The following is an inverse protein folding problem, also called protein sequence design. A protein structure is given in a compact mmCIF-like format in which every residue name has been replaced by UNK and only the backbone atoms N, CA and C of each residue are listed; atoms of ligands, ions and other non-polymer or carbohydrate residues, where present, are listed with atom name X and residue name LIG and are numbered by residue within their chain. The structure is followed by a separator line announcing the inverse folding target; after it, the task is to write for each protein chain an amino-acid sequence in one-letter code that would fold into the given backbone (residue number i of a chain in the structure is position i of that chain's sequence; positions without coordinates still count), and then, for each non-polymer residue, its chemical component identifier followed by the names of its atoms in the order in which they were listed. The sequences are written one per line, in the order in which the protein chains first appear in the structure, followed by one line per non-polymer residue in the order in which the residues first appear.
data_IF_766000612588
#
_entry.id   IF_766000612588
#
_cell.length_a   1.000
_cell.length_b   1.000
_cell.length_c   1.000
_cell.angle_alpha   90.00
_cell.angle_beta   90.00
_cell.angle_gamma   90.00
#
_symmetry.space_group_name_H-M   'P 1'
#
loop_
_entity.id
_entity.type
_entity.pdbx_description
1 polymer ?
#
# COMPACT_ATOMS: atom_id res chain seq x y z
N UNK A 1 6.49 16.56 17.42
CA UNK A 1 8.02 15.05 17.63
C UNK A 1 8.27 15.63 15.79
N UNK A 2 9.23 15.98 15.65
CA UNK A 2 9.90 15.46 14.27
C UNK A 2 11.49 15.70 14.67
N UNK A 3 12.49 15.13 14.14
CA UNK A 3 13.95 15.20 12.98
C UNK A 3 14.15 13.88 12.50
N UNK A 4 13.48 13.25 12.38
CA UNK A 4 13.88 11.71 11.13
C UNK A 4 13.18 12.06 9.58
N UNK A 5 14.16 12.37 8.78
CA UNK A 5 13.69 12.30 7.52
C UNK A 5 12.85 10.95 6.89
N UNK A 6 11.70 11.24 6.55
CA UNK A 6 10.97 10.30 5.41
C UNK A 6 10.40 10.68 3.99
N UNK A 7 11.11 10.11 3.50
CA UNK A 7 10.64 9.96 2.05
C UNK A 7 10.19 8.83 1.59
N UNK A 8 8.67 9.03 1.12
CA UNK A 8 7.75 7.99 0.49
C UNK A 8 6.69 8.62 -0.60
N UNK A 9 7.73 8.18 -2.05
CA UNK A 9 7.33 9.16 -3.37
C UNK A 9 6.21 7.75 -3.34
N UNK A 10 5.99 6.54 -3.54
CA UNK A 10 5.04 6.12 -3.51
C UNK A 10 3.42 5.94 -2.90
N UNK A 11 3.65 6.92 -2.03
CA UNK A 11 2.50 7.68 -0.95
C UNK A 11 1.80 6.45 0.09
N UNK A 12 2.67 5.39 0.13
CA UNK A 12 2.32 4.11 0.94
C UNK A 12 1.87 4.49 2.46
N UNK A 13 0.21 4.45 2.64
CA UNK A 13 -0.35 4.77 3.91
C UNK A 13 -0.65 3.25 4.97
N UNK A 14 -0.23 2.23 4.23
CA UNK A 14 -0.65 0.92 4.73
C UNK A 14 0.47 0.07 4.35
N UNK A 15 0.95 -1.21 4.89
CA UNK A 15 1.32 -2.28 4.69
C UNK A 15 1.33 -3.20 5.62
N UNK A 16 1.26 -4.29 5.26
CA UNK A 16 1.22 -5.99 5.75
C UNK A 16 2.00 -6.16 6.35
N UNK A 17 3.38 -6.00 5.63
CA UNK A 17 5.03 -6.71 5.58
C UNK A 17 5.69 -5.39 5.23
N UNK A 18 7.08 -5.33 5.98
CA UNK A 18 8.16 -4.34 6.08
C UNK A 18 8.86 -5.35 5.95
N UNK A 19 10.32 -4.63 4.86
CA UNK A 19 11.53 -4.97 4.63
C UNK A 19 12.42 -3.85 4.98
N UNK A 20 12.64 -3.80 6.27
CA UNK A 20 13.42 -3.07 6.98
C UNK A 20 15.67 -3.44 6.45
N UNK A 21 15.77 -2.23 5.86
CA UNK A 21 17.09 -2.40 5.96
C UNK A 21 18.08 -1.38 6.40
N UNK A 22 18.50 -1.51 7.78
CA UNK A 22 19.26 -0.50 8.45
C UNK A 22 20.40 -0.26 7.91
N UNK A 23 21.05 0.85 7.58
CA UNK A 23 22.43 1.25 6.61
C UNK A 23 22.71 2.82 7.51
N UNK A 24 24.29 2.26 7.00
CA UNK A 24 25.06 4.04 7.05
C UNK A 24 26.26 3.65 6.52
N UNK A 25 26.48 4.20 5.56
CA UNK A 25 27.12 4.47 4.40
C UNK A 25 27.52 3.00 3.34
N UNK A 26 26.59 3.07 2.74
CA UNK A 26 25.85 1.90 2.42
C UNK A 26 25.75 1.67 0.93
N UNK A 27 26.40 2.57 0.07
CA UNK A 27 25.57 2.78 -1.15
C UNK A 27 26.14 1.63 -1.85
N UNK A 28 27.15 1.06 -1.57
CA UNK A 28 27.91 -0.24 -2.49
C UNK A 28 26.68 -1.23 -2.36
N UNK A 29 26.30 -1.26 -0.90
CA UNK A 29 25.62 -2.59 -1.15
C UNK A 29 24.15 -2.94 -1.18
N UNK A 30 23.35 -1.63 -0.64
CA UNK A 30 21.97 -1.34 -0.36
C UNK A 30 21.67 -1.32 -1.93
N UNK A 31 21.79 -1.08 -2.65
CA UNK A 31 20.93 -1.23 -4.34
C UNK A 31 20.93 -2.79 -4.75
N UNK A 32 21.92 -3.77 -4.03
CA UNK A 32 21.59 -5.37 -3.50
C UNK A 32 20.72 -6.01 -3.25
N UNK A 33 21.00 -5.49 -1.92
CA UNK A 33 19.72 -5.34 -0.88
C UNK A 33 17.92 -5.14 -1.59
N UNK A 34 18.05 -4.22 -1.74
CA UNK A 34 16.80 -3.74 -2.22
C UNK A 34 16.87 -5.02 -3.54
N UNK A 35 17.64 -4.72 -4.74
CA UNK A 35 16.71 -5.65 -5.69
C UNK A 35 16.43 -6.71 -5.16
N UNK A 36 17.22 -7.78 -4.38
CA UNK A 36 16.71 -8.93 -3.48
C UNK A 36 15.97 -9.00 -2.96
N UNK A 37 15.64 -8.15 -1.72
CA UNK A 37 14.12 -8.07 -1.34
C UNK A 37 12.76 -8.25 -2.13
N UNK A 38 13.17 -7.00 -3.30
CA UNK A 38 11.43 -6.62 -4.11
C UNK A 38 11.67 -7.94 -4.57
N UNK A 39 12.80 -8.96 -5.38
CA UNK A 39 12.25 -10.30 -6.39
C UNK A 39 11.80 -10.99 -5.07
N UNK A 40 12.06 -11.34 -4.02
CA UNK A 40 11.58 -12.10 -2.89
C UNK A 40 9.93 -11.81 -2.56
N UNK A 41 9.50 -10.92 -2.03
CA UNK A 41 8.63 -9.83 -2.39
C UNK A 41 7.17 -9.96 -3.39
N UNK A 42 8.44 -9.97 -4.63
CA UNK A 42 6.92 -9.97 -5.79
C UNK A 42 6.85 -11.82 -5.94
N UNK A 43 8.02 -12.46 -5.92
CA UNK A 43 7.93 -13.73 -5.80
C UNK A 43 6.72 -14.80 -4.72
N UNK A 44 7.47 -14.44 -3.15
CA UNK A 44 6.55 -15.26 -2.31
C UNK A 44 5.30 -14.47 -1.53
N UNK A 45 5.91 -13.18 -1.56
CA UNK A 45 4.24 -12.68 -1.02
C UNK A 45 3.62 -11.24 -1.79
N UNK A 46 3.52 -11.50 -3.25
CA UNK A 46 2.55 -10.46 -4.32
C UNK A 46 0.96 -10.38 -3.52
N UNK A 47 0.37 -11.62 -2.70
CA UNK A 47 -1.05 -11.06 -2.03
C UNK A 47 -0.53 -10.22 -0.79
N UNK A 48 0.32 -9.90 -0.74
CA UNK A 48 0.58 -8.97 0.29
C UNK A 48 0.84 -7.66 0.10
N UNK A 49 0.42 -6.36 0.76
CA UNK A 49 1.09 -5.24 0.50
C UNK A 49 2.03 -5.19 1.29
N UNK A 50 3.00 -5.13 0.25
CA UNK A 50 4.52 -4.56 1.15
C UNK A 50 5.23 -3.53 0.79
N UNK A 51 6.36 -3.30 1.68
CA UNK A 51 6.77 -1.78 1.16
C UNK A 51 8.64 -2.54 2.41
N UNK A 52 9.43 -1.68 1.24
CA UNK A 52 11.06 -1.91 1.45
C UNK A 52 11.37 -0.69 2.24
N UNK A 53 11.75 -0.75 3.30
CA UNK A 53 12.29 0.62 4.01
C UNK A 53 13.48 0.58 4.43
N UNK A 54 14.45 1.90 3.49
CA UNK A 54 16.26 2.07 4.41
C UNK A 54 15.81 3.23 5.42
N UNK A 55 16.12 2.16 6.36
CA UNK A 55 16.44 2.68 7.85
C UNK A 55 17.56 3.32 8.00
N UNK A 56 18.04 4.93 7.39
CA UNK A 56 19.66 5.12 7.31
C UNK A 56 19.81 5.73 8.70
N UNK A 57 21.09 6.42 9.03
CA UNK A 57 21.91 6.99 9.96
C UNK A 57 22.45 8.28 9.61
N UNK A 58 21.54 8.98 8.42
CA UNK A 58 22.30 10.06 7.69
C UNK A 58 23.87 9.94 7.11
N UNK A 59 23.69 8.68 6.30
CA UNK A 59 24.41 8.53 5.02
C UNK A 59 25.24 9.61 4.25
N UNK A 60 26.09 9.90 4.36
CA UNK A 60 26.60 10.76 2.90
C UNK A 60 27.37 10.42 1.58
N UNK A 61 27.13 9.43 1.86
CA UNK A 61 28.38 8.53 0.63
C UNK A 61 27.49 7.93 -0.75
N UNK A 62 25.90 8.76 -0.96
CA UNK A 62 25.12 8.13 -1.62
C UNK A 62 23.83 7.49 -1.44
N UNK A 63 24.44 6.70 -0.14
CA UNK A 63 22.76 5.26 0.17
C UNK A 63 21.69 5.66 0.14
N UNK A 64 21.49 6.64 0.24
CA UNK A 64 19.62 7.11 0.03
C UNK A 64 19.76 7.13 -1.73
N UNK A 65 20.58 7.56 -2.50
CA UNK A 65 20.15 7.83 -3.78
C UNK A 65 20.43 6.59 -4.46
N UNK A 66 21.29 5.55 -4.23
CA UNK A 66 21.55 4.03 -4.32
C UNK A 66 20.63 2.91 -4.33
N UNK A 67 19.81 3.67 -2.98
CA UNK A 67 18.69 3.20 -2.33
C UNK A 67 17.48 3.03 -3.55
N UNK A 68 17.42 4.78 -3.73
CA UNK A 68 16.26 4.77 -5.16
C UNK A 68 16.52 4.51 -6.34
N UNK A 69 17.80 4.62 -6.80
CA UNK A 69 18.19 3.77 -8.14
C UNK A 69 18.22 2.06 -7.97
N UNK A 70 18.00 1.64 -7.16
CA UNK A 70 17.53 0.02 -7.44
C UNK A 70 16.76 -0.20 -7.95
N UNK A 71 16.33 -0.91 -8.94
CA UNK A 71 15.23 -1.60 -9.20
C UNK A 71 14.19 -2.29 -8.67
N UNK A 72 13.03 -1.86 -8.12
CA UNK A 72 11.84 -2.40 -7.19
C UNK A 72 10.72 -2.49 -8.23
N UNK A 73 9.83 -3.94 -7.87
CA UNK A 73 8.72 -4.03 -8.09
C UNK A 73 7.60 -3.93 -6.78
N UNK A 74 8.37 -2.97 -5.89
CA UNK A 74 7.64 -2.76 -4.22
C UNK A 74 7.60 -1.70 -4.50
N UNK A 75 6.95 -0.62 -3.58
CA UNK A 75 7.35 0.28 -3.10
C UNK A 75 8.24 0.27 -2.20
N UNK A 76 8.73 1.91 -1.77
CA UNK A 76 9.77 2.10 -1.36
C UNK A 76 9.75 3.12 -0.40
N UNK A 77 10.14 3.27 0.71
CA UNK A 77 9.99 4.09 2.03
C UNK A 77 11.89 4.86 2.40
N UNK A 78 12.28 5.98 2.29
CA UNK A 78 13.21 6.39 2.86
C UNK A 78 12.72 6.57 4.08
N UNK A 79 13.63 6.60 5.34
CA UNK A 79 13.81 6.99 6.48
C UNK A 79 15.23 7.21 7.08
N UNK A 80 15.55 8.51 7.64
CA UNK A 80 16.63 8.85 8.48
C UNK A 80 16.67 9.17 9.79
N UNK A 81 17.38 9.02 10.76
CA UNK A 81 18.05 9.90 11.91
C UNK A 81 18.56 11.15 11.85
N UNK A 82 17.68 11.87 12.47
CA UNK A 82 18.45 13.37 12.44
C UNK A 82 20.14 12.97 12.34
N UNK A 83 20.87 14.97 12.06
CA UNK A 83 22.61 14.72 12.21
C UNK A 83 22.63 14.23 13.26
N UNK A 84 23.89 13.84 13.54
CA UNK A 84 24.20 13.26 15.05
C UNK A 84 23.84 12.74 15.61
N UNK A 85 22.76 11.60 14.81
CA UNK A 85 22.24 10.33 15.75
C UNK A 85 22.47 9.41 15.11
N UNK A 86 23.34 8.11 15.36
CA UNK A 86 23.42 7.03 14.97
C UNK A 86 23.41 5.97 15.86
N UNK A 87 23.21 4.65 15.33
CA UNK A 87 23.63 3.65 15.51
C UNK A 87 22.53 2.31 14.95
N UNK A 88 22.57 1.06 15.00
CA UNK A 88 21.80 0.32 14.51
C UNK A 88 20.37 0.38 15.17
N UNK A 89 20.36 -0.03 16.73
CA UNK A 89 19.28 0.47 17.86
C UNK A 89 18.65 1.55 17.08
N UNK A 90 18.79 2.86 16.49
CA UNK A 90 17.86 3.96 16.52
C UNK A 90 17.07 3.84 14.67
N UNK A 91 18.27 2.44 13.92
CA UNK A 91 17.09 2.36 12.70
C UNK A 91 16.31 1.46 12.69
N UNK A 92 16.19 0.64 14.42
CA UNK A 92 15.23 -0.61 14.41
C UNK A 92 13.96 0.50 15.02
N UNK A 93 14.47 1.25 15.87
CA UNK A 93 13.38 2.40 16.93
C UNK A 93 12.58 3.09 15.72
N UNK A 94 13.20 3.37 14.53
CA UNK A 94 12.48 4.33 13.66
C UNK A 94 11.49 3.58 12.66
N UNK A 95 12.30 2.36 12.28
CA UNK A 95 11.63 1.47 11.75
C UNK A 95 10.28 1.05 12.18
N UNK A 96 10.56 0.34 13.55
CA UNK A 96 9.30 0.22 14.50
C UNK A 96 8.22 1.19 14.38
N UNK A 97 8.24 2.28 14.70
CA UNK A 97 7.36 3.30 14.48
C UNK A 97 7.02 3.72 13.31
N UNK A 98 7.36 3.60 11.94
CA UNK A 98 7.00 3.52 11.10
C UNK A 98 5.95 2.50 10.87
N UNK A 99 6.56 1.08 11.24
CA UNK A 99 5.71 -0.22 11.07
C UNK A 99 4.28 0.22 11.85
N UNK A 100 4.34 1.00 13.03
CA UNK A 100 3.05 1.46 13.85
C UNK A 100 2.38 1.92 13.11
N UNK A 101 2.82 3.37 11.99
CA UNK A 101 1.92 4.26 11.77
C UNK A 101 1.58 3.43 10.46
N UNK A 102 2.05 2.52 9.84
CA UNK A 102 1.54 1.71 8.13
C UNK A 102 0.49 1.12 8.94
N UNK A 103 0.08 0.49 10.84
CA UNK A 103 -0.71 -0.42 10.81
C UNK A 103 0.21 -1.79 10.25
N UNK A 104 1.63 -1.91 10.55
CA UNK A 104 1.96 -3.09 9.50
C UNK A 104 1.88 -4.51 10.45
N UNK A 105 1.79 -5.90 10.25
CA UNK A 105 1.67 -7.12 11.02
C UNK A 105 2.76 -8.00 10.90
N UNK A 106 4.00 -7.49 10.15
CA UNK A 106 5.12 -8.27 10.21
C UNK A 106 6.39 -7.56 10.01
N UNK A 107 7.43 -7.71 10.19
CA UNK A 107 8.72 -6.71 10.35
C UNK A 107 10.02 -7.86 9.92
N UNK A 108 10.66 -7.79 8.82
CA UNK A 108 11.90 -8.40 8.42
C UNK A 108 12.97 -7.56 8.47
N UNK A 109 14.19 -7.79 9.27
CA UNK A 109 15.13 -6.59 9.02
C UNK A 109 16.18 -7.81 8.28
N UNK A 110 16.57 -6.71 7.41
CA UNK A 110 18.11 -7.28 6.18
C UNK A 110 19.29 -6.23 6.39
N UNK A 111 20.26 -7.12 6.83
CA UNK A 111 21.27 -6.18 6.90
C UNK A 111 21.56 -5.65 5.52
N UNK A 112 21.83 -4.47 5.44
CA UNK A 112 22.95 -4.26 3.98
C UNK A 112 23.99 -4.40 3.75
N UNK A 113 25.06 -5.17 4.51
CA UNK A 113 26.18 -5.88 4.56
C UNK A 113 26.32 -6.98 3.31
N UNK A 114 24.66 -8.02 3.85
CA UNK A 114 25.20 -8.95 3.55
C UNK A 114 24.96 -9.27 2.08
N UNK A 115 26.82 -9.97 1.54
CA UNK A 115 26.43 -10.56 0.11
C UNK A 115 26.03 -11.69 -0.63
N UNK A 116 25.07 -12.50 0.59
CA UNK A 116 24.51 -13.50 0.24
C UNK A 116 23.43 -13.60 0.02
N UNK A 117 22.62 -12.54 0.32
CA UNK A 117 21.52 -12.15 0.21
C UNK A 117 20.57 -12.99 -0.87
N UNK A 118 19.58 -13.92 -0.99
CA UNK A 118 18.70 -14.39 -1.85
C UNK A 118 17.56 -14.22 -1.62
N UNK A 119 16.90 -14.29 -2.52
CA UNK A 119 15.36 -14.12 -2.54
C UNK A 119 14.68 -14.93 -1.54
N UNK A 120 15.48 -16.08 -1.70
CA UNK A 120 14.33 -17.22 -1.05
C UNK A 120 15.04 -17.32 0.55
N UNK A 121 16.05 -15.67 0.93
CA UNK A 121 15.83 -15.95 2.51
C UNK A 121 14.71 -15.29 3.24
N UNK A 122 13.59 -14.64 2.04
CA UNK A 122 12.16 -14.19 2.74
C UNK A 122 11.38 -14.86 2.65
N UNK A 123 11.78 -16.12 1.87
CA UNK A 123 10.67 -17.16 2.15
C UNK A 123 10.43 -17.63 3.99
N UNK A 124 10.13 -17.22 4.67
CA UNK A 124 9.68 -18.14 5.78
C UNK A 124 9.44 -18.90 6.13
N UNK A 125 9.42 -20.22 6.59
CA UNK A 125 9.06 -21.63 7.28
C UNK A 125 8.00 -21.62 6.91
N UNK A 126 7.07 -22.65 5.99
CA UNK A 126 6.08 -22.99 5.33
C UNK A 126 4.85 -23.70 6.73
N UNK A 127 4.19 -23.18 7.66
CA UNK A 127 3.26 -23.55 8.26
C UNK A 127 3.02 -22.32 9.66
N UNK A 128 3.30 -21.18 8.96
CA UNK A 128 2.34 -19.77 9.32
C UNK A 128 1.54 -19.25 8.30
N UNK A 129 -0.21 -19.80 8.41
CA UNK A 129 -0.79 -18.63 7.41
C UNK A 129 -0.76 -17.18 8.30
N UNK A 130 -0.57 -16.63 7.12
CA UNK A 130 -0.38 -14.81 7.53
C UNK A 130 -2.29 -14.92 7.94
N UNK A 131 -2.52 -14.17 8.73
CA UNK A 131 -4.14 -14.43 9.65
C UNK A 131 -4.37 -13.60 7.93
N UNK A 132 -5.38 -14.24 7.73
CA UNK A 132 -5.97 -13.74 6.65
C UNK A 132 -7.60 -12.96 6.34
N UNK A 133 -7.67 -12.40 7.90
CA UNK A 133 -8.64 -11.72 8.95
C UNK A 133 -8.67 -10.33 8.68
N UNK A 134 -9.23 -10.19 8.16
CA UNK A 134 -9.46 -8.32 7.52
C UNK A 134 -8.90 -8.22 6.10
N UNK A 135 -8.44 -8.85 5.23
CA UNK A 135 -8.89 -8.11 3.97
C UNK A 135 -10.15 -7.98 3.33
N UNK A 136 -11.11 -7.19 4.16
CA UNK A 136 -12.67 -6.36 3.10
C UNK A 136 -11.73 -5.88 2.11
N UNK A 137 -12.33 -6.03 0.78
CA UNK A 137 -11.80 -5.19 -0.63
C UNK A 137 -12.53 -3.94 -0.30
N UNK A 138 -12.12 -2.93 -0.98
CA UNK A 138 -12.84 -1.55 -0.44
C UNK A 138 -14.20 -2.04 -1.50
N UNK A 139 -15.12 -1.44 -0.14
CA UNK A 139 -16.67 -1.21 -0.50
C UNK A 139 -16.47 -0.81 -1.88
N UNK A 140 -16.57 -1.60 -3.11
CA UNK A 140 -17.79 -1.11 -4.64
C UNK A 140 -18.67 -1.24 -4.21
N UNK A 141 -19.45 -0.07 -3.43
CA UNK A 141 -21.07 0.49 -3.47
C UNK A 141 -20.96 0.52 -5.29
N UNK A 142 -22.17 -0.37 -6.04
CA UNK A 142 -22.19 0.05 -7.35
C UNK A 142 -23.45 1.57 -6.98
N UNK A 143 -23.00 2.68 -7.47
CA UNK A 143 -24.44 3.78 -7.48
C UNK A 143 -24.96 2.83 -8.95
N UNK A 144 -26.21 2.48 -8.48
CA UNK A 144 -27.21 2.20 -9.44
C UNK A 144 -27.97 3.34 -9.63
N UNK A 145 -27.54 4.34 -10.54
CA UNK A 145 -28.71 5.51 -11.06
C UNK A 145 -28.69 5.20 -12.86
N UNK A 146 -30.14 4.17 -12.84
CA UNK A 146 -30.54 4.68 -14.44
C UNK A 146 -31.38 4.34 -13.52
N UNK A 147 -32.37 5.61 -13.65
CA UNK A 147 -33.73 6.04 -13.40
C UNK A 147 -34.41 5.24 -14.19
N UNK A 148 -35.35 4.25 -14.24
CA UNK A 148 -36.24 3.57 -15.10
C UNK A 148 -37.87 4.44 -15.01
N UNK A 149 -37.95 5.19 -16.17
CA UNK A 149 -39.04 5.93 -16.17
C UNK A 149 -40.14 4.89 -15.89
N UNK A 150 -41.38 5.88 -15.15
CA UNK A 150 -42.76 5.01 -15.22
C UNK A 150 -43.05 5.20 -16.27
N UNK A 151 -43.78 3.76 -16.44
CA UNK A 151 -45.03 3.12 -17.53
C UNK A 151 -46.15 4.40 -17.02
N UNK A 152 -46.97 4.45 -18.25
CA UNK A 152 -47.74 5.56 -18.10
C UNK A 152 -49.34 4.31 -18.18
N UNK A 153 -50.30 4.07 -16.92
CA UNK A 153 -51.34 3.69 -16.99
C UNK A 153 -52.67 3.99 -18.00
N UNK A 154 -53.55 2.98 -18.54
CA UNK A 154 -54.54 3.35 -19.52
C UNK A 154 -55.64 4.10 -19.00
N UNK A 155 -56.00 5.01 -20.57
CA UNK A 155 -56.83 6.24 -20.34
C UNK A 155 -57.84 5.18 -20.49
N UNK A 156 -59.49 5.43 -20.04
CA UNK A 156 -61.03 4.80 -19.97
C UNK A 156 -61.23 6.22 -21.26
N UNK A 157 -61.88 6.05 -22.14
CA UNK A 157 -62.80 6.88 -23.43
C UNK A 157 -63.99 6.44 -22.67
N UNK A 158 -64.52 8.37 -23.10
CA UNK A 158 -65.26 8.47 -23.22
C UNK A 158 -66.82 8.48 -22.36
N UNK A 159 -67.18 9.97 -21.56
CA UNK A 159 -68.06 10.69 -22.03
C UNK A 159 -68.22 11.60 -21.65
N UNK A 160 -68.73 12.96 -22.53
CA UNK A 160 -68.97 14.28 -22.67
C UNK A 160 -70.47 14.23 -23.14
N UNK A 161 -71.53 14.55 -22.23
CA UNK A 161 -72.78 14.69 -22.36
C UNK A 161 -73.03 16.22 -23.30
N UNK A 162 -74.00 16.29 -24.25
CA UNK A 162 -74.36 17.42 -24.63
C UNK A 162 -76.09 17.31 -24.72
N UNK A 163 -77.31 17.96 -24.30
CA UNK A 163 -78.38 17.14 -24.60
C UNK A 163 -79.14 17.88 -25.14
N UNK A 164 -80.50 17.54 -25.51
CA UNK A 164 -81.75 18.24 -25.71
C UNK A 164 -82.34 18.55 -27.20
N UNK A 165 -82.96 17.91 -27.97
CA UNK A 165 -83.96 18.51 -28.51
C UNK A 165 -84.63 17.74 -29.51
N UNK A 166 -86.20 18.12 -28.89
CA UNK A 166 -87.93 17.88 -28.46
C UNK A 166 -88.65 17.15 -29.50
N UNK A 167 -89.25 16.39 -29.18
CA UNK A 167 -90.39 15.83 -30.10
C UNK A 167 -91.56 16.70 -30.57
N UNK A 168 -92.09 16.63 -32.26
CA UNK A 168 -93.52 16.34 -32.23
C UNK A 168 -94.10 17.59 -32.27
N UNK A 169 -94.48 18.80 -33.39
CA UNK A 169 -95.60 18.23 -34.41
C UNK A 169 -95.53 19.27 -35.43
#
# INVERSE_FOLDING_TARGET
MPAWTVENPDKVKEADLIIGIPSRNEADSIGFAVEQASEGLAKYFANLRAVIVNCDNQSDDGTKEAFFAARSKVPRIYLSTPDGVRGKGNNLKNLFRLAGELKTKAVVCLDADTKSLSPKWIKTSPNRSWPTTHLSPPSTSPTNTTARSPTPSPIPSAAVSTGAGYASR
#
